data_IF_964690824794
#
_entry.id   IF_964690824794
#
_cell.length_a   1.000
_cell.length_b   1.000
_cell.length_c   1.000
_cell.angle_alpha   90.00
_cell.angle_beta   90.00
_cell.angle_gamma   90.00
#
_symmetry.space_group_name_H-M   'P 1'
#
loop_
_entity.id
_entity.type
_entity.pdbx_description
1 polymer ?
#
# COMPACT_ATOMS: atom_id res chain seq x y z
N UNK A 1 -16.20 42.74 56.66
CA UNK A 1 -16.32 41.51 55.82
C UNK A 1 -17.52 40.88 55.63
N UNK A 2 -18.34 41.58 54.27
CA UNK A 2 -19.30 41.63 53.57
C UNK A 2 -19.43 40.00 53.44
N UNK A 3 -20.38 39.76 53.19
CA UNK A 3 -21.03 37.86 53.30
C UNK A 3 -20.88 37.56 51.87
N UNK A 4 -19.79 36.65 51.06
CA UNK A 4 -19.80 36.80 49.63
C UNK A 4 -21.09 36.29 49.41
N UNK A 5 -21.21 35.15 49.64
CA UNK A 5 -22.58 34.10 49.74
C UNK A 5 -23.52 35.50 49.63
N UNK A 6 -24.08 36.23 50.46
CA UNK A 6 -24.69 37.38 49.81
C UNK A 6 -24.93 38.23 48.52
N UNK A 7 -24.05 38.29 48.61
CA UNK A 7 -23.06 39.06 46.99
C UNK A 7 -23.70 37.88 45.85
N UNK A 8 -23.37 36.91 46.02
CA UNK A 8 -23.28 35.76 44.98
C UNK A 8 -25.28 35.38 44.10
N UNK A 9 -25.94 35.25 45.89
CA UNK A 9 -27.38 35.20 45.02
C UNK A 9 -27.91 36.40 44.75
N UNK A 10 -27.30 37.60 45.18
CA UNK A 10 -28.17 38.92 44.32
C UNK A 10 -27.50 39.02 42.79
N UNK A 11 -26.39 38.49 42.20
CA UNK A 11 -26.09 38.39 40.89
C UNK A 11 -27.02 36.89 40.03
N UNK A 12 -27.43 35.98 40.91
CA UNK A 12 -28.02 35.11 40.69
C UNK A 12 -29.44 35.30 40.53
N UNK A 13 -30.28 36.19 41.06
CA UNK A 13 -31.66 36.45 40.69
C UNK A 13 -32.36 36.46 39.67
N UNK A 14 -31.62 36.79 38.40
CA UNK A 14 -32.54 36.60 37.29
C UNK A 14 -32.55 35.63 36.28
N UNK A 15 -31.24 34.33 37.28
CA UNK A 15 -31.31 32.70 36.23
C UNK A 15 -32.62 32.21 36.58
N UNK A 16 -33.12 31.45 35.91
CA UNK A 16 -34.17 30.53 35.71
C UNK A 16 -33.38 29.19 35.23
N UNK A 17 -33.45 28.09 36.39
CA UNK A 17 -32.44 26.79 36.35
C UNK A 17 -33.63 26.25 34.71
N UNK A 18 -32.89 25.13 33.66
CA UNK A 18 -33.54 25.00 32.87
C UNK A 18 -33.66 23.28 33.30
N UNK A 19 -35.06 22.86 33.21
CA UNK A 19 -35.23 21.76 33.46
C UNK A 19 -34.63 20.74 32.51
N UNK A 20 -34.21 19.84 33.38
CA UNK A 20 -33.09 18.83 31.90
C UNK A 20 -34.39 17.38 32.01
N UNK A 21 -34.19 17.18 31.03
CA UNK A 21 -34.89 16.18 30.35
C UNK A 21 -34.26 14.69 30.31
N UNK A 22 -35.12 13.35 30.39
CA UNK A 22 -34.35 12.54 30.82
C UNK A 22 -33.87 11.61 30.07
N UNK A 23 -31.98 11.66 30.30
CA UNK A 23 -31.09 11.01 29.12
C UNK A 23 -32.03 9.71 28.87
N UNK A 24 -31.92 9.54 27.44
CA UNK A 24 -32.18 7.86 27.27
C UNK A 24 -30.68 7.34 27.17
N UNK A 25 -30.98 5.94 28.29
CA UNK A 25 -29.81 5.03 27.65
C UNK A 25 -29.20 4.42 26.33
N UNK A 26 -28.51 4.95 25.82
CA UNK A 26 -28.65 4.63 24.46
C UNK A 26 -27.66 2.79 24.94
N UNK A 27 -28.85 1.92 24.62
CA UNK A 27 -28.21 0.40 24.87
C UNK A 27 -27.65 -0.24 23.41
N UNK A 28 -27.02 0.88 23.04
CA UNK A 28 -26.23 -0.02 21.46
C UNK A 28 -24.31 -0.10 21.72
N UNK A 29 -24.08 -0.74 22.55
CA UNK A 29 -22.90 -1.05 23.37
C UNK A 29 -22.18 -1.72 22.75
N UNK A 30 -22.28 -2.88 22.80
CA UNK A 30 -21.91 -4.49 22.29
C UNK A 30 -22.11 -4.70 20.95
N UNK A 31 -23.01 -5.21 20.08
CA UNK A 31 -23.40 -6.13 19.34
C UNK A 31 -23.26 -5.41 18.05
N UNK A 32 -22.88 -4.15 17.53
CA UNK A 32 -22.15 -3.22 16.86
C UNK A 32 -20.82 -3.37 16.74
N UNK A 33 -20.13 -3.35 18.30
CA UNK A 33 -18.52 -3.63 17.66
C UNK A 33 -17.87 -4.60 17.28
N UNK A 34 -18.26 -5.79 18.09
CA UNK A 34 -18.19 -7.32 17.18
C UNK A 34 -17.98 -7.65 15.97
N UNK A 35 -19.09 -6.92 15.39
CA UNK A 35 -19.81 -6.80 14.00
C UNK A 35 -18.83 -6.12 13.20
N UNK A 36 -18.48 -4.36 13.56
CA UNK A 36 -17.63 -3.95 12.90
C UNK A 36 -15.88 -4.57 12.91
N UNK A 37 -15.61 -5.13 14.51
CA UNK A 37 -14.85 -5.54 14.61
C UNK A 37 -14.19 -6.89 13.37
N UNK A 38 -15.07 -8.02 13.41
CA UNK A 38 -15.49 -9.01 12.20
C UNK A 38 -15.08 -8.26 10.64
N UNK A 39 -15.53 -7.17 10.55
CA UNK A 39 -15.98 -6.91 9.34
C UNK A 39 -14.42 -6.42 9.14
N UNK A 40 -13.39 -5.12 9.65
CA UNK A 40 -12.20 -4.76 9.94
C UNK A 40 -11.29 -5.94 9.94
N UNK A 41 -11.36 -6.79 9.76
CA UNK A 41 -10.87 -8.22 10.32
C UNK A 41 -11.23 -8.94 8.92
N UNK A 42 -12.12 -8.59 8.40
CA UNK A 42 -12.55 -9.82 7.20
C UNK A 42 -11.72 -9.03 5.77
N UNK A 43 -11.99 -7.24 6.23
CA UNK A 43 -11.49 -6.32 5.18
C UNK A 43 -9.95 -6.52 4.80
N UNK A 44 -9.34 -6.60 5.85
CA UNK A 44 -8.10 -6.82 6.33
C UNK A 44 -7.07 -7.86 6.03
N UNK A 45 -7.77 -8.98 5.62
CA UNK A 45 -7.28 -10.34 5.09
C UNK A 45 -8.09 -10.03 3.82
N UNK A 46 -9.08 -9.91 3.19
CA UNK A 46 -9.56 -9.61 2.03
C UNK A 46 -8.93 -8.44 0.87
N UNK A 47 -8.12 -7.64 1.82
CA UNK A 47 -7.39 -6.99 0.99
C UNK A 47 -5.95 -7.37 0.55
N UNK A 48 -5.79 -8.54 0.85
CA UNK A 48 -4.63 -9.31 0.31
C UNK A 48 -4.53 -10.23 -0.78
N UNK A 49 -5.46 -10.15 -1.51
CA UNK A 49 -5.37 -10.98 -2.41
C UNK A 49 -6.23 -11.03 -3.82
N UNK A 50 -6.01 -9.50 -4.27
CA UNK A 50 -6.41 -9.37 -5.24
C UNK A 50 -4.69 -9.27 -5.78
N UNK A 51 -4.36 -10.13 -6.44
CA UNK A 51 -3.29 -10.29 -6.92
C UNK A 51 -3.03 -9.68 -8.49
N UNK A 52 -2.52 -8.03 -8.44
CA UNK A 52 -2.61 -7.64 -9.28
C UNK A 52 -1.11 -7.52 -9.90
N UNK A 53 -0.36 -8.47 -9.58
CA UNK A 53 0.94 -9.16 -10.25
C UNK A 53 1.10 -9.03 -12.02
N UNK A 54 1.84 -8.20 -12.24
CA UNK A 54 2.01 -7.78 -13.86
C UNK A 54 2.81 -9.40 -14.66
N UNK A 55 2.76 -9.73 -13.40
CA UNK A 55 3.34 -11.75 -13.92
C UNK A 55 2.56 -13.00 -13.17
N UNK A 56 2.27 -13.78 -14.67
CA UNK A 56 2.25 -14.79 -14.18
C UNK A 56 1.67 -15.59 -12.99
N UNK A 57 1.31 -16.01 -12.79
CA UNK A 57 1.29 -17.39 -11.26
C UNK A 57 1.77 -18.73 -11.76
N UNK A 58 1.96 -18.89 -13.02
CA UNK A 58 1.97 -20.06 -13.78
C UNK A 58 3.29 -20.96 -12.85
N UNK A 59 3.02 -21.58 -12.60
CA UNK A 59 4.58 -23.24 -11.94
C UNK A 59 4.92 -23.51 -13.51
N UNK A 60 3.85 -23.58 -14.84
CA UNK A 60 4.30 -24.28 -16.20
C UNK A 60 5.68 -23.92 -16.75
N UNK A 61 6.17 -22.89 -16.27
CA UNK A 61 7.16 -22.18 -16.98
C UNK A 61 8.57 -23.21 -17.10
N UNK A 62 8.65 -23.24 -18.43
CA UNK A 62 9.81 -24.20 -18.96
C UNK A 62 11.47 -23.33 -18.73
N UNK A 63 12.02 -24.00 -18.21
CA UNK A 63 13.23 -23.62 -18.06
C UNK A 63 14.38 -23.24 -19.01
N UNK A 64 14.72 -22.16 -19.57
CA UNK A 64 15.46 -21.57 -20.58
C UNK A 64 17.28 -22.48 -20.35
N UNK A 65 17.71 -22.77 -21.47
CA UNK A 65 19.42 -23.05 -21.21
C UNK A 65 19.86 -22.24 -20.04
N UNK A 66 20.89 -22.82 -19.63
CA UNK A 66 22.01 -21.41 -18.35
C UNK A 66 22.70 -20.30 -19.32
N UNK A 67 23.04 -20.99 -20.90
CA UNK A 67 23.90 -19.86 -22.22
C UNK A 67 22.15 -18.97 -22.36
N UNK A 68 21.22 -19.21 -22.19
CA UNK A 68 19.87 -18.29 -22.86
C UNK A 68 20.27 -16.93 -22.50
N UNK A 69 20.29 -15.92 -23.79
CA UNK A 69 20.65 -14.44 -23.73
C UNK A 69 18.83 -14.06 -23.69
N UNK A 70 18.65 -13.95 -22.24
CA UNK A 70 17.22 -12.89 -22.39
C UNK A 70 17.34 -11.74 -23.51
N UNK A 71 16.52 -11.99 -24.81
CA UNK A 71 16.54 -10.88 -25.81
C UNK A 71 14.63 -10.75 -25.88
N UNK A 72 14.23 -9.21 -25.71
CA UNK A 72 12.80 -9.11 -25.95
C UNK A 72 12.73 -7.43 -26.43
N UNK A 73 11.87 -7.41 -27.20
CA UNK A 73 11.83 -6.00 -27.59
C UNK A 73 10.39 -5.79 -27.96
N UNK A 74 9.74 -4.56 -28.08
CA UNK A 74 8.01 -4.07 -28.26
C UNK A 74 8.13 -3.74 -30.11
N UNK A 75 7.14 -4.19 -30.51
CA UNK A 75 7.04 -3.15 -31.81
C UNK A 75 6.63 -2.19 -31.92
N UNK A 76 7.81 -1.79 -32.61
CA UNK A 76 7.54 0.07 -32.96
C UNK A 76 8.69 0.57 -32.06
N UNK A 77 9.48 -0.43 -31.21
CA UNK A 77 10.66 0.27 -31.04
C UNK A 77 11.39 0.69 -31.71
N UNK A 78 12.20 1.54 -32.16
CA UNK A 78 13.46 1.84 -32.85
C UNK A 78 14.52 0.57 -32.92
N UNK A 79 15.45 0.15 -33.38
CA UNK A 79 16.40 -0.79 -34.04
C UNK A 79 17.39 0.07 -32.64
N UNK A 80 17.84 1.41 -32.84
CA UNK A 80 18.91 2.30 -32.73
C UNK A 80 19.23 2.28 -30.89
N UNK A 81 17.59 2.41 -30.31
CA UNK A 81 17.28 2.62 -29.22
C UNK A 81 18.08 0.95 -28.30
N UNK A 82 16.84 -0.18 -29.47
CA UNK A 82 17.26 -1.13 -28.24
C UNK A 82 18.94 -1.67 -28.23
N UNK A 83 19.18 -1.40 -29.43
CA UNK A 83 20.73 -1.85 -29.81
C UNK A 83 22.14 -0.90 -28.71
N UNK A 84 21.22 0.39 -28.05
CA UNK A 84 21.90 0.84 -27.34
C UNK A 84 21.73 0.44 -25.91
N UNK A 85 20.27 0.21 -25.62
CA UNK A 85 20.46 -0.70 -24.39
C UNK A 85 20.70 -1.61 -24.30
N UNK A 86 21.02 -3.02 -24.83
CA UNK A 86 21.85 -4.21 -25.15
C UNK A 86 23.44 -3.96 -24.69
N UNK A 87 23.66 -2.43 -25.38
CA UNK A 87 25.21 -2.48 -25.35
C UNK A 87 25.40 -1.81 -23.72
N UNK A 88 24.62 -1.74 -23.38
CA UNK A 88 24.61 -0.29 -21.89
C UNK A 88 24.97 0.69 -21.51
N UNK A 89 24.28 1.38 -23.18
CA UNK A 89 24.95 2.91 -23.05
C UNK A 89 24.14 3.56 -22.64
N UNK A 90 23.11 3.27 -21.80
CA UNK A 90 22.15 3.81 -20.77
C UNK A 90 22.63 3.92 -19.41
N UNK A 91 22.60 5.10 -18.90
CA UNK A 91 22.56 4.95 -17.51
C UNK A 91 21.54 3.89 -16.57
N UNK A 92 22.31 3.33 -15.85
CA UNK A 92 21.39 2.53 -15.13
C UNK A 92 20.83 3.30 -14.00
N UNK A 93 19.60 3.42 -13.78
CA UNK A 93 19.20 4.74 -12.71
C UNK A 93 18.61 4.25 -11.13
N UNK A 94 18.30 2.51 -11.59
CA UNK A 94 17.91 1.74 -10.21
C UNK A 94 18.75 0.11 -10.28
N UNK A 95 18.41 -0.18 -9.67
CA UNK A 95 19.27 -2.22 -9.45
C UNK A 95 18.46 -2.81 -8.57
N UNK A 96 18.08 -3.65 -8.86
CA UNK A 96 17.04 -5.07 -8.00
C UNK A 96 18.46 -5.71 -8.34
N UNK A 97 18.64 -6.61 -6.84
CA UNK A 97 19.40 -8.19 -6.69
C UNK A 97 18.44 -8.91 -6.32
N UNK A 98 18.23 -10.18 -6.84
CA UNK A 98 17.04 -11.37 -6.77
C UNK A 98 18.72 -12.54 -6.45
N UNK A 99 19.25 -12.39 -6.39
CA UNK A 99 20.40 -13.24 -5.42
C UNK A 99 19.64 -13.66 -3.97
N UNK A 100 19.88 -15.16 -4.23
CA UNK A 100 19.54 -15.90 -2.41
C UNK A 100 18.09 -15.35 -2.70
N UNK A 101 17.17 -14.88 -3.48
CA UNK A 101 15.81 -15.03 -3.27
C UNK A 101 14.73 -16.28 -3.61
N UNK A 102 13.85 -16.54 -3.49
CA UNK A 102 12.87 -17.65 -3.73
C UNK A 102 12.00 -17.27 -5.03
N UNK A 103 11.44 -18.07 -5.58
CA UNK A 103 11.16 -17.73 -7.18
C UNK A 103 10.05 -16.82 -6.69
N UNK A 104 9.16 -17.02 -5.67
CA UNK A 104 8.18 -16.65 -5.13
C UNK A 104 7.88 -14.97 -4.68
N UNK A 105 9.81 -15.03 -4.04
CA UNK A 105 9.96 -13.44 -3.53
C UNK A 105 10.46 -12.46 -4.65
N UNK A 106 11.07 -13.68 -5.91
CA UNK A 106 11.83 -12.64 -6.63
C UNK A 106 10.67 -12.30 -7.84
N UNK A 107 9.20 -13.10 -8.31
CA UNK A 107 8.04 -12.58 -8.23
C UNK A 107 7.84 -11.33 -7.88
N UNK A 108 7.10 -11.16 -6.91
CA UNK A 108 6.99 -9.89 -6.13
C UNK A 108 7.48 -8.82 -6.13
N UNK A 109 9.28 -9.12 -5.07
CA UNK A 109 10.37 -7.66 -5.70
C UNK A 109 10.19 -7.16 -7.19
N UNK A 110 9.92 -8.31 -8.60
CA UNK A 110 10.09 -7.63 -9.52
C UNK A 110 8.84 -6.47 -9.85
N UNK A 111 7.71 -7.42 -9.25
CA UNK A 111 6.42 -6.49 -10.02
C UNK A 111 6.64 -4.96 -9.02
N UNK A 112 6.99 -4.78 -7.75
CA UNK A 112 7.21 -3.80 -7.18
C UNK A 112 8.26 -3.00 -7.42
N UNK A 113 9.65 -3.23 -8.05
CA UNK A 113 10.37 -2.52 -8.58
C UNK A 113 9.89 -2.34 -10.17
N UNK A 114 9.48 -3.05 -11.08
CA UNK A 114 8.66 -2.07 -12.36
C UNK A 114 7.86 -1.06 -11.92
N UNK A 115 6.58 -1.46 -11.02
CA UNK A 115 5.81 -0.27 -10.75
C UNK A 115 6.55 0.88 -9.69
N UNK A 116 7.59 0.57 -9.28
CA UNK A 116 8.11 2.39 -8.85
C UNK A 116 8.85 2.78 -9.48
N UNK A 117 9.64 1.64 -10.30
CA UNK A 117 10.79 2.16 -11.43
C UNK A 117 9.53 3.28 -12.54
N UNK A 118 8.38 2.73 -13.24
CA UNK A 118 7.27 3.70 -13.12
C UNK A 118 6.48 4.78 -12.79
N UNK A 119 6.71 4.61 -11.69
CA UNK A 119 5.87 5.84 -11.11
C UNK A 119 7.41 7.17 -10.92
N UNK A 120 8.43 6.38 -10.41
CA UNK A 120 9.71 7.32 -10.64
C UNK A 120 10.30 7.47 -11.98
N UNK A 121 9.36 7.48 -12.92
CA UNK A 121 10.17 8.06 -14.41
C UNK A 121 10.92 7.43 -14.85
N UNK A 122 11.64 6.30 -14.16
CA UNK A 122 13.01 5.62 -14.44
C UNK A 122 13.60 5.37 -16.09
N UNK A 123 14.22 5.54 -16.61
CA UNK A 123 14.07 5.25 -18.44
C UNK A 123 15.00 3.77 -18.44
N UNK A 124 16.11 3.65 -17.50
CA UNK A 124 16.66 2.36 -17.35
C UNK A 124 17.09 1.60 -16.09
N UNK A 125 16.76 0.51 -15.95
CA UNK A 125 16.86 -0.47 -14.90
C UNK A 125 17.41 -1.49 -14.61
N UNK A 126 18.38 -2.49 -14.17
CA UNK A 126 19.05 -3.56 -14.09
C UNK A 126 18.23 -4.49 -12.94
N UNK A 127 18.33 -5.67 -13.44
CA UNK A 127 17.90 -6.37 -12.60
C UNK A 127 19.00 -7.70 -12.30
N UNK A 128 19.40 -8.10 -11.29
CA UNK A 128 20.31 -8.99 -11.45
C UNK A 128 19.78 -10.14 -10.89
N UNK A 129 19.74 -11.29 -11.51
CA UNK A 129 19.19 -12.65 -11.25
C UNK A 129 20.28 -13.43 -10.63
N UNK A 130 21.38 -13.33 -10.88
CA UNK A 130 22.60 -14.17 -11.02
C UNK A 130 22.46 -15.40 -11.81
N UNK A 131 23.61 -16.15 -11.86
CA UNK A 131 23.86 -17.44 -13.29
C UNK A 131 23.23 -18.47 -12.52
#
# INVERSE_FOLDING_TARGET
MQNDEELFWQEMRDVTPMARASRVRSTAGERSRDASLQERRAAAVTEKAKDDSLLSDRDDIEGLDPWYVLDFKRPGVQNGVFRKLKQGRYEVEAVLDLHRMTVEVARREIDAFIKDSQVLGLRSVMVVHGK
#
